data_IF_988163813367
#
_entry.id   IF_988163813367
#
_cell.length_a   1.000
_cell.length_b   1.000
_cell.length_c   1.000
_cell.angle_alpha   90.00
_cell.angle_beta   90.00
_cell.angle_gamma   90.00
#
_symmetry.space_group_name_H-M   'P 1'
#
loop_
_entity.id
_entity.type
_entity.pdbx_description
1 polymer ?
#
# COMPACT_ATOMS: atom_id res chain seq x y z
N UNK A 1 4.38 -5.24 16.37
CA UNK A 1 3.99 -5.27 15.31
C UNK A 1 3.65 -3.37 15.37
N UNK A 2 4.52 -2.79 14.65
CA UNK A 2 4.39 -1.30 15.14
C UNK A 2 4.67 -0.10 13.65
N UNK A 3 4.54 -0.69 12.67
CA UNK A 3 5.03 -0.02 11.42
C UNK A 3 3.19 0.21 10.57
N UNK A 4 1.90 0.53 10.95
CA UNK A 4 0.97 0.86 10.48
C UNK A 4 1.07 2.23 10.67
N UNK A 5 1.07 3.05 9.32
CA UNK A 5 -0.17 4.21 8.58
C UNK A 5 -1.22 4.12 8.48
N UNK A 6 -1.88 5.02 8.96
CA UNK A 6 -3.38 5.10 8.37
C UNK A 6 -3.36 6.53 7.55
N UNK A 7 -4.19 6.67 6.78
CA UNK A 7 -4.85 7.96 5.98
C UNK A 7 -5.82 8.11 5.99
N UNK A 8 -6.81 8.71 6.13
CA UNK A 8 -8.29 9.01 6.42
C UNK A 8 -8.57 9.41 4.75
N UNK A 9 -10.13 9.45 4.34
CA UNK A 9 -10.66 10.02 3.24
C UNK A 9 -11.80 10.12 3.55
N UNK A 10 -12.97 11.09 2.78
CA UNK A 10 -14.05 10.75 2.51
C UNK A 10 -14.75 9.52 2.74
N UNK A 11 -14.91 9.42 3.70
CA UNK A 11 -15.87 7.80 3.55
C UNK A 11 -15.11 6.25 4.22
N UNK A 12 -14.17 6.79 4.22
CA UNK A 12 -12.74 5.17 4.65
C UNK A 12 -11.84 5.84 5.18
N UNK A 13 -11.05 4.69 5.21
CA UNK A 13 -9.39 4.96 5.31
C UNK A 13 -8.14 4.05 4.61
N UNK A 14 -7.56 4.08 4.59
CA UNK A 14 -6.40 3.59 4.10
C UNK A 14 -5.28 3.31 5.32
N UNK A 15 -5.03 1.61 5.14
CA UNK A 15 -3.83 1.64 6.38
C UNK A 15 -2.64 1.01 5.47
N UNK A 16 -1.71 1.54 5.49
CA UNK A 16 -0.61 0.92 5.28
C UNK A 16 0.57 0.29 6.11
N UNK A 17 1.06 -0.74 5.96
CA UNK A 17 1.76 -1.54 6.14
C UNK A 17 3.15 -2.65 5.83
N UNK A 18 3.99 -2.97 6.54
CA UNK A 18 5.06 -3.78 5.83
C UNK A 18 5.28 -4.83 6.71
N UNK A 19 4.47 -6.35 6.21
CA UNK A 19 4.60 -7.34 6.64
C UNK A 19 5.69 -8.30 6.65
N UNK A 20 6.53 -7.66 6.02
CA UNK A 20 8.25 -8.45 5.64
C UNK A 20 9.10 -7.46 5.60
N UNK A 21 10.47 -8.08 6.05
CA UNK A 21 11.43 -6.81 5.95
C UNK A 21 11.83 -6.68 4.71
N UNK A 22 12.64 -5.46 4.48
CA UNK A 22 13.32 -5.21 3.27
C UNK A 22 14.04 -6.70 2.55
N UNK A 23 14.06 -6.69 1.49
CA UNK A 23 14.77 -8.09 0.75
C UNK A 23 16.17 -7.56 0.43
N UNK A 24 17.11 -7.85 -0.34
CA UNK A 24 18.12 -7.80 -1.03
C UNK A 24 17.92 -8.34 -2.37
N UNK A 25 17.85 -7.74 -3.49
CA UNK A 25 17.44 -8.84 -4.19
C UNK A 25 17.84 -7.89 -6.14
N UNK A 26 19.03 -9.19 -6.85
CA UNK A 26 19.42 -8.13 -7.87
C UNK A 26 20.25 -6.87 -7.52
N UNK A 27 21.11 -6.83 -6.17
CA UNK A 27 21.55 -5.75 -6.17
C UNK A 27 21.16 -4.64 -5.72
N UNK A 28 19.81 -4.46 -5.34
CA UNK A 28 19.06 -3.37 -4.74
C UNK A 28 18.05 -4.01 -3.41
N UNK A 29 18.15 -3.33 -2.54
CA UNK A 29 17.05 -3.07 -1.37
C UNK A 29 15.63 -3.02 -1.60
N UNK A 30 14.91 -4.02 -1.70
CA UNK A 30 13.44 -3.98 -2.35
C UNK A 30 12.43 -3.79 -0.84
N UNK A 31 11.49 -3.11 -0.77
CA UNK A 31 10.62 -3.13 0.45
C UNK A 31 9.18 -3.44 -0.23
N UNK A 32 8.25 -4.07 0.26
CA UNK A 32 6.95 -4.31 -0.34
C UNK A 32 6.05 -3.48 0.80
N UNK A 33 5.28 -2.23 0.49
CA UNK A 33 4.61 -1.34 1.17
C UNK A 33 2.92 -1.94 0.63
N UNK A 34 2.55 -2.55 1.70
CA UNK A 34 0.68 -3.00 1.89
C UNK A 34 -0.17 -1.74 1.70
N UNK A 35 -0.82 -1.41 1.39
CA UNK A 35 -2.14 -1.03 1.59
C UNK A 35 -3.32 -1.80 1.59
N UNK A 36 -3.93 -1.56 2.80
CA UNK A 36 -5.57 -2.15 2.87
C UNK A 36 -6.23 -0.64 2.84
N UNK A 37 -7.83 -0.87 1.69
CA UNK A 37 -8.53 -0.39 1.67
C UNK A 37 -9.86 -0.43 2.88
N UNK A 38 -10.31 0.57 3.91
CA UNK A 38 -11.47 0.38 4.31
C UNK A 38 -12.39 1.35 4.11
N UNK A 39 -13.82 0.89 3.67
CA UNK A 39 -14.78 1.97 2.97
C UNK A 39 -16.08 1.56 3.38
N UNK A 40 -16.74 2.65 3.43
CA UNK A 40 -18.41 2.56 4.07
C UNK A 40 -19.20 2.13 2.79
N UNK A 41 -18.78 2.40 1.87
CA UNK A 41 -20.10 1.61 0.68
C UNK A 41 -18.77 1.82 -0.99
N UNK A 42 -20.09 1.04 -1.83
CA UNK A 42 -18.94 1.49 -2.95
C UNK A 42 -18.57 2.35 -3.74
N UNK A 43 -18.71 3.68 -3.03
CA UNK A 43 -18.62 4.83 -3.86
C UNK A 43 -17.40 5.11 -3.64
N UNK A 44 -17.03 5.17 -2.18
CA UNK A 44 -16.04 5.54 -0.81
C UNK A 44 -15.12 4.61 -1.60
N UNK A 45 -15.26 3.01 -1.82
CA UNK A 45 -14.22 2.08 -2.51
C UNK A 45 -13.91 2.39 -3.60
N UNK A 46 -14.52 3.37 -4.30
CA UNK A 46 -13.85 3.38 -5.90
C UNK A 46 -12.94 5.01 -5.73
N UNK A 47 -13.09 5.96 -4.52
CA UNK A 47 -11.88 6.93 -4.52
C UNK A 47 -11.23 6.52 -4.05
N UNK A 48 -11.07 5.67 -2.85
CA UNK A 48 -9.89 5.04 -2.51
C UNK A 48 -9.25 4.21 -3.40
N UNK A 49 -9.46 3.25 -3.96
CA UNK A 49 -8.96 3.06 -5.22
C UNK A 49 -8.13 3.58 -5.95
N UNK A 50 -8.90 4.92 -6.69
CA UNK A 50 -8.54 5.73 -7.20
C UNK A 50 -7.27 6.09 -6.53
N UNK A 51 -7.52 6.89 -5.29
CA UNK A 51 -6.20 7.29 -5.12
C UNK A 51 -4.46 6.63 -4.43
N UNK A 52 -4.96 5.04 -4.35
CA UNK A 52 -4.38 4.20 -4.43
C UNK A 52 -3.45 4.15 -5.73
N UNK A 53 -4.26 3.90 -6.71
CA UNK A 53 -3.28 3.73 -8.02
C UNK A 53 -3.01 5.04 -8.47
N UNK A 54 -3.47 6.43 -8.34
CA UNK A 54 -2.53 7.27 -8.37
C UNK A 54 -1.43 7.91 -7.89
N UNK A 55 -1.10 6.90 -6.50
CA UNK A 55 0.01 6.85 -6.45
C UNK A 55 0.85 5.79 -6.26
N UNK A 56 0.39 5.18 -7.47
CA UNK A 56 1.33 4.15 -8.04
C UNK A 56 1.53 2.81 -7.43
N UNK A 57 0.46 1.95 -6.27
CA UNK A 57 0.07 0.91 -6.19
C UNK A 57 -0.95 0.17 -6.93
N UNK A 58 -0.54 -1.11 -6.81
CA UNK A 58 -1.36 -2.06 -7.49
C UNK A 58 -1.85 -2.88 -7.22
N UNK A 59 -3.31 -3.32 -7.42
CA UNK A 59 -4.17 -4.32 -6.82
C UNK A 59 -3.41 -5.65 -6.59
N UNK A 60 -3.86 -5.72 -5.46
CA UNK A 60 -3.35 -7.46 -5.20
C UNK A 60 -4.90 -8.65 -5.78
N UNK A 61 -4.29 -9.16 -7.05
CA UNK A 61 -5.30 -9.94 -7.30
C UNK A 61 -5.79 -10.62 -6.78
N UNK A 62 -5.51 -11.18 -5.66
CA UNK A 62 -6.32 -12.43 -4.10
C UNK A 62 -7.38 -11.25 -3.88
N UNK A 63 -7.29 -10.43 -3.88
CA UNK A 63 -7.23 -9.51 -2.32
C UNK A 63 -8.54 -7.90 -3.13
N UNK A 64 -9.29 -7.85 -3.29
CA UNK A 64 -10.14 -6.72 -3.41
C UNK A 64 -10.20 -5.78 -3.22
N UNK A 65 -9.74 -5.71 -1.93
CA UNK A 65 -9.12 -4.35 -0.89
C UNK A 65 -7.43 -4.35 -0.41
N UNK A 66 -6.91 -5.35 -0.98
CA UNK A 66 -6.05 -4.75 -1.02
C UNK A 66 -4.59 -4.46 -1.86
N UNK A 67 -3.70 -3.57 -1.77
CA UNK A 67 -2.59 -3.18 -2.60
C UNK A 67 -1.75 -3.29 -2.50
N UNK A 68 -0.52 -3.18 -3.62
CA UNK A 68 0.73 -3.18 -2.43
C UNK A 68 1.77 -1.98 -3.78
N UNK A 69 2.72 -1.86 -3.42
CA UNK A 69 3.78 -0.66 -4.08
C UNK A 69 5.19 -1.38 -3.85
N UNK A 70 6.25 -1.81 -4.60
CA UNK A 70 7.49 -2.01 -4.69
C UNK A 70 8.13 -0.51 -4.46
N UNK A 71 9.09 -0.56 -3.33
CA UNK A 71 9.98 0.42 -3.34
C UNK A 71 11.14 -0.09 -3.10
N UNK A 72 12.42 0.86 -4.05
CA UNK A 72 14.03 0.31 -4.24
C UNK A 72 13.88 1.05 -3.03
N UNK A 73 14.76 0.76 -2.09
CA UNK A 73 15.69 1.74 -0.89
C UNK A 73 17.47 1.82 -1.16
N UNK A 74 16.84 3.32 -1.80
CA UNK A 74 18.18 3.60 -2.33
C UNK A 74 19.46 4.07 -1.12
N UNK A 75 20.17 3.32 -1.07
CA UNK A 75 21.54 3.31 -0.22
C UNK A 75 22.30 4.75 -0.72
N UNK A 76 21.81 5.93 -0.41
CA UNK A 76 23.16 7.01 -0.34
C UNK A 76 23.62 6.33 0.79
N UNK A 77 25.09 5.65 0.28
CA UNK A 77 26.09 5.36 1.23
C UNK A 77 26.95 6.78 0.79
#
# INVERSE_FOLDING_TARGET
MENTMKEDFVGGYIEYFIPQLPKYEYGEWKVKVYAKLVFSNDATKKVGKKALLNKGFTTNGAKSNEFYKNFKILEKL
#
